data_IF_519871693596
#
_entry.id   IF_519871693596
#
_cell.length_a   1.000
_cell.length_b   1.000
_cell.length_c   1.000
_cell.angle_alpha   90.00
_cell.angle_beta   90.00
_cell.angle_gamma   90.00
#
_symmetry.space_group_name_H-M   'P 1'
#
loop_
_entity.id
_entity.type
_entity.pdbx_description
1 polymer ?
#
# COMPACT_ATOMS: atom_id res chain seq x y z
N UNK A 1 -13.18 8.13 6.62
CA UNK A 1 -11.84 8.04 6.88
C UNK A 1 -11.00 7.94 5.46
N UNK A 2 -10.76 8.30 4.46
CA UNK A 2 -9.66 8.49 3.43
C UNK A 2 -8.82 8.11 3.91
N UNK A 3 -8.10 7.09 4.46
CA UNK A 3 -6.90 7.03 4.81
C UNK A 3 -5.79 6.59 3.39
N UNK A 4 -5.25 7.68 3.12
CA UNK A 4 -4.21 7.89 2.55
C UNK A 4 -3.83 7.15 1.72
N UNK A 5 -3.78 7.30 0.67
CA UNK A 5 -3.43 6.49 -0.65
C UNK A 5 -2.74 7.66 -1.54
N UNK A 6 -1.06 7.65 -1.03
CA UNK A 6 -0.24 8.08 -1.84
C UNK A 6 -0.03 7.51 -2.41
N UNK A 7 -0.56 7.34 -4.20
CA UNK A 7 0.05 7.02 -5.13
C UNK A 7 1.26 7.78 -6.11
N UNK A 8 2.27 7.10 -6.10
CA UNK A 8 3.50 7.69 -6.64
C UNK A 8 3.84 6.97 -8.36
N UNK A 9 3.65 7.73 -9.13
CA UNK A 9 4.00 7.67 -10.53
C UNK A 9 5.43 7.67 -11.16
N UNK A 10 5.83 6.51 -10.88
CA UNK A 10 7.52 6.77 -12.04
C UNK A 10 7.17 7.10 -13.08
N UNK A 11 7.95 8.60 -13.55
CA UNK A 11 7.53 8.73 -15.43
C UNK A 11 8.91 9.40 -15.11
N UNK A 12 9.40 9.59 -16.68
CA UNK A 12 9.37 10.99 -17.28
C UNK A 12 9.04 10.35 -18.50
N UNK A 13 9.46 9.45 -19.41
CA UNK A 13 9.17 9.37 -21.16
C UNK A 13 8.93 8.20 -22.15
N UNK A 14 8.00 7.02 -21.54
CA UNK A 14 8.02 6.17 -22.41
C UNK A 14 6.52 5.37 -21.83
N UNK A 15 5.68 5.54 -22.89
CA UNK A 15 4.20 5.26 -23.21
C UNK A 15 3.90 3.53 -22.89
N UNK A 16 4.74 2.85 -22.04
CA UNK A 16 4.87 1.83 -21.43
C UNK A 16 4.44 1.58 -20.38
N UNK A 17 2.86 1.36 -20.12
CA UNK A 17 1.81 0.76 -19.20
C UNK A 17 2.61 1.17 -17.80
N UNK A 18 2.06 2.67 -17.40
CA UNK A 18 2.65 4.02 -15.96
C UNK A 18 2.49 2.25 -15.00
N UNK A 19 3.32 1.36 -14.27
CA UNK A 19 3.11 0.50 -13.39
C UNK A 19 3.08 1.40 -12.24
N UNK A 20 1.65 1.56 -11.70
CA UNK A 20 1.70 2.69 -10.75
C UNK A 20 1.61 1.77 -9.39
N UNK A 21 2.77 2.77 -8.58
CA UNK A 21 3.16 2.23 -7.16
C UNK A 21 2.98 2.86 -6.01
N UNK A 22 2.34 2.26 -5.27
CA UNK A 22 2.11 2.44 -3.55
C UNK A 22 2.71 2.12 -2.85
N UNK A 23 2.82 2.93 -1.43
CA UNK A 23 2.93 2.64 -0.29
C UNK A 23 2.22 1.96 0.68
N UNK A 24 0.75 1.97 -0.07
CA UNK A 24 -0.92 1.05 0.65
C UNK A 24 -1.17 0.78 -0.30
N UNK A 25 -2.13 -0.92 0.13
CA UNK A 25 -2.91 -1.46 -0.81
C UNK A 25 -3.83 -0.62 -1.50
N UNK A 26 -4.81 -0.86 -2.58
CA UNK A 26 -6.03 -0.71 -3.00
C UNK A 26 -6.73 -1.35 -1.90
N UNK A 27 -8.13 -0.42 -2.16
CA UNK A 27 -8.99 -0.99 -1.25
C UNK A 27 -9.88 -2.37 -1.07
N UNK A 28 -9.96 -2.91 -2.87
CA UNK A 28 -10.04 -4.24 -2.91
C UNK A 28 -9.37 -5.11 -2.45
N UNK A 29 -7.69 -4.71 -2.70
CA UNK A 29 -6.88 -6.06 -2.00
C UNK A 29 -6.47 -5.72 -0.38
N UNK A 30 -6.81 -4.53 0.35
CA UNK A 30 -7.09 -4.68 1.45
C UNK A 30 -8.38 -5.52 2.10
N UNK A 31 -9.62 -5.41 1.32
CA UNK A 31 -10.45 -6.16 1.48
C UNK A 31 -10.66 -7.74 0.84
N UNK A 32 -9.95 -8.05 -0.11
CA UNK A 32 -9.80 -9.20 -0.33
C UNK A 32 -8.82 -9.87 0.65
N UNK A 33 -8.14 -9.50 1.93
CA UNK A 33 -7.20 -10.05 2.96
C UNK A 33 -8.25 -10.21 4.14
N UNK A 34 -6.92 -10.69 5.11
CA UNK A 34 -7.47 -10.76 6.19
C UNK A 34 -8.03 -9.89 7.27
N UNK A 35 -7.24 -9.07 6.62
CA UNK A 35 -7.20 -7.95 7.81
C UNK A 35 -8.34 -6.45 7.67
N UNK A 36 -9.37 -6.80 6.49
CA UNK A 36 -10.84 -6.58 6.58
C UNK A 36 -11.95 -6.87 7.08
N UNK A 37 -11.55 -6.80 8.24
CA UNK A 37 -12.99 -6.56 9.47
C UNK A 37 -14.19 -6.12 9.35
N UNK A 38 -14.47 -4.71 8.58
CA UNK A 38 -14.75 -3.94 8.38
C UNK A 38 -15.17 -2.14 9.32
N UNK A 39 -13.83 -2.64 10.23
CA UNK A 39 -13.49 -1.62 11.15
C UNK A 39 -12.19 -1.99 11.17
N UNK A 40 -11.77 -0.68 12.06
CA UNK A 40 -9.65 -0.61 11.95
C UNK A 40 -9.58 -1.74 13.37
N UNK A 41 -9.28 -2.75 13.23
CA UNK A 41 -8.69 -3.77 14.22
C UNK A 41 -7.51 -3.80 14.72
N UNK A 42 -7.26 -4.21 15.67
CA UNK A 42 -5.80 -4.39 16.43
C UNK A 42 -4.54 -4.88 15.57
N UNK A 43 -4.96 -5.80 15.09
CA UNK A 43 -4.07 -6.50 13.85
C UNK A 43 -4.21 -5.45 12.36
N UNK A 44 -5.18 -4.58 12.21
CA UNK A 44 -4.43 -3.89 10.95
C UNK A 44 -3.21 -2.25 11.38
N UNK A 45 -3.65 -1.82 13.13
CA UNK A 45 -2.88 -1.33 13.53
C UNK A 45 -1.55 -1.68 13.50
N UNK A 46 -1.48 -3.40 14.07
CA UNK A 46 -0.09 -3.77 14.15
C UNK A 46 0.14 -3.81 12.71
N UNK A 47 -0.16 -4.69 11.64
CA UNK A 47 0.59 -4.17 10.67
C UNK A 47 0.78 -3.14 9.55
N UNK A 48 -0.11 -1.91 10.32
CA UNK A 48 0.54 -0.51 9.71
C UNK A 48 1.62 -0.06 10.02
N UNK A 49 1.55 -0.38 11.66
CA UNK A 49 2.92 0.10 12.33
C UNK A 49 4.13 -0.57 12.04
N UNK A 50 4.46 -2.52 11.99
CA UNK A 50 5.14 -3.03 11.41
C UNK A 50 5.85 -2.40 9.99
N UNK A 51 4.66 -2.12 9.12
CA UNK A 51 5.05 -1.48 7.81
C UNK A 51 5.55 -0.38 7.42
N UNK A 52 5.31 0.85 8.39
CA UNK A 52 5.48 2.68 8.89
C UNK A 52 7.28 2.14 9.21
N UNK A 53 7.23 1.42 10.00
CA UNK A 53 8.59 0.76 10.68
C UNK A 53 9.15 0.61 9.35
N UNK A 54 9.52 -0.01 8.26
CA UNK A 54 10.15 -1.01 7.63
C UNK A 54 10.08 0.34 6.50
N UNK A 55 9.47 1.10 6.21
CA UNK A 55 9.59 2.33 5.28
C UNK A 55 10.17 3.59 6.15
N UNK A 56 10.15 3.24 7.39
CA UNK A 56 11.57 4.42 7.78
C UNK A 56 12.84 3.66 7.99
N UNK A 57 12.61 2.80 8.36
CA UNK A 57 14.22 2.09 8.08
C UNK A 57 14.42 2.00 6.90
N UNK A 58 14.05 2.46 5.69
CA UNK A 58 14.49 2.05 4.05
C UNK A 58 14.33 0.53 3.54
N UNK A 59 13.50 -0.44 4.84
CA UNK A 59 13.80 -1.72 3.74
C UNK A 59 12.50 -2.18 2.98
N UNK A 60 11.33 -1.66 2.96
CA UNK A 60 10.20 -1.47 2.37
C UNK A 60 10.48 -0.83 1.26
N UNK A 61 9.69 -1.27 0.04
CA UNK A 61 9.31 -0.23 -1.08
C UNK A 61 7.95 -0.10 -1.56
N UNK A 62 7.60 1.19 -2.61
CA UNK A 62 6.22 1.06 -2.95
C UNK A 62 5.98 -0.37 -3.44
N UNK A 63 4.86 -0.99 -3.99
CA UNK A 63 4.42 -1.79 -4.70
C UNK A 63 2.95 -1.77 -5.51
N UNK A 64 3.59 -2.30 -6.63
CA UNK A 64 2.43 -2.64 -7.91
C UNK A 64 1.18 -2.93 -6.93
N UNK A 65 0.24 -3.27 -7.92
CA UNK A 65 -1.50 -3.75 -7.67
C UNK A 65 -0.33 -5.74 -7.80
N UNK A 66 0.09 -6.18 -8.01
CA UNK A 66 0.20 -7.30 -8.15
C UNK A 66 1.34 -7.55 -7.08
N UNK A 67 2.07 -7.27 -6.66
CA UNK A 67 2.46 -7.25 -5.03
C UNK A 67 1.72 -7.38 -3.96
N UNK A 68 0.80 -6.62 -4.01
CA UNK A 68 -0.06 -6.28 -2.64
C UNK A 68 -0.83 -7.68 -2.47
#
# INVERSE_FOLDING_TARGET
LKLICLIITNNPSDRKHDEHVSWWPKQITWEAGYLDAGYWTPTAESWFQARMRSIRDGTAKPKNATQW
#
